data_IF_304225109688
#
_entry.id   IF_304225109688
#
_cell.length_a   1.000
_cell.length_b   1.000
_cell.length_c   1.000
_cell.angle_alpha   90.00
_cell.angle_beta   90.00
_cell.angle_gamma   90.00
#
_symmetry.space_group_name_H-M   'P 1'
#
loop_
_entity.id
_entity.type
_entity.pdbx_description
1 polymer ?
#
# COMPACT_ATOMS: atom_id res chain seq x y z
N UNK A 1 24.46 2.40 -2.06
CA UNK A 1 23.43 4.26 -1.75
C UNK A 1 23.69 3.94 -0.22
N UNK A 2 24.09 5.63 0.41
CA UNK A 2 24.20 6.18 1.27
C UNK A 2 22.67 6.02 2.24
N UNK A 3 22.80 6.39 3.38
CA UNK A 3 21.51 6.67 3.92
C UNK A 3 21.10 7.65 3.67
N UNK A 4 21.54 8.50 3.65
CA UNK A 4 20.88 10.03 3.28
C UNK A 4 19.93 10.15 1.65
N UNK A 5 20.53 9.15 0.94
CA UNK A 5 20.06 9.19 -0.31
C UNK A 5 18.98 8.03 -0.57
N UNK A 6 18.86 6.91 0.34
CA UNK A 6 17.55 6.13 0.65
C UNK A 6 16.67 7.18 1.25
N UNK A 7 16.38 7.95 2.11
CA UNK A 7 15.81 8.66 2.74
C UNK A 7 14.73 9.32 1.64
N UNK A 8 16.31 10.14 1.03
CA UNK A 8 15.42 11.62 0.39
C UNK A 8 15.00 10.80 -0.93
N UNK A 9 15.13 9.37 -1.64
CA UNK A 9 14.59 8.96 -2.45
C UNK A 9 13.08 8.34 -2.54
N UNK A 10 13.19 8.03 -1.16
CA UNK A 10 12.07 7.39 -0.30
C UNK A 10 10.53 8.62 -0.59
N UNK A 11 11.49 10.09 0.16
CA UNK A 11 10.33 11.44 -0.08
C UNK A 11 9.82 11.73 -0.94
N UNK A 12 11.10 11.59 -2.23
CA UNK A 12 10.75 12.34 -3.46
C UNK A 12 9.62 11.32 -4.23
N UNK A 13 9.34 10.07 -3.81
CA UNK A 13 8.84 8.98 -4.82
C UNK A 13 7.50 9.34 -4.30
N UNK A 14 7.29 8.99 -3.14
CA UNK A 14 5.99 9.31 -2.26
C UNK A 14 5.39 10.78 -3.12
N UNK A 15 6.20 11.56 -2.55
CA UNK A 15 5.78 13.12 -3.30
C UNK A 15 5.20 13.03 -4.50
N UNK A 16 6.50 12.67 -5.68
CA UNK A 16 5.94 12.25 -6.41
C UNK A 16 4.58 11.89 -7.17
N UNK A 17 4.37 10.00 -6.30
CA UNK A 17 2.75 10.07 -6.22
C UNK A 17 1.64 10.82 -6.04
N UNK A 18 1.73 11.30 -5.10
CA UNK A 18 1.04 13.22 -4.33
C UNK A 18 1.07 13.99 -5.30
N UNK A 19 1.85 14.55 -6.02
CA UNK A 19 2.13 15.32 -6.80
C UNK A 19 1.06 14.83 -8.28
N UNK A 20 1.28 13.45 -8.83
CA UNK A 20 0.06 12.97 -9.34
C UNK A 20 -1.14 13.00 -9.27
N UNK A 21 -1.30 13.26 -8.14
CA UNK A 21 -3.02 12.96 -7.60
C UNK A 21 -3.41 11.93 -7.56
N UNK A 22 -2.45 10.69 -7.41
CA UNK A 22 -2.92 9.59 -6.65
C UNK A 22 -3.49 9.08 -5.44
N UNK A 23 -2.99 9.58 -4.80
CA UNK A 23 -3.73 9.53 -3.32
C UNK A 23 -5.27 10.31 -3.42
N UNK A 24 -5.04 11.38 -3.93
CA UNK A 24 -6.79 11.97 -3.81
C UNK A 24 -7.44 11.15 -5.03
N UNK A 25 -7.06 10.99 -5.84
CA UNK A 25 -8.28 10.30 -6.91
C UNK A 25 -8.27 8.85 -6.46
N UNK A 26 -7.92 8.34 -5.31
CA UNK A 26 -8.48 7.11 -4.59
C UNK A 26 -9.46 7.17 -3.73
N UNK A 27 -9.43 8.35 -2.90
CA UNK A 27 -10.34 8.98 -1.72
C UNK A 27 -11.51 9.48 -2.75
N UNK A 28 -11.26 9.93 -3.90
CA UNK A 28 -12.48 10.03 -4.61
C UNK A 28 -12.99 9.35 -5.20
N UNK A 29 -12.28 8.36 -5.85
CA UNK A 29 -13.36 6.67 -6.64
C UNK A 29 -13.79 6.53 -4.91
N UNK A 30 -13.32 6.23 -3.84
CA UNK A 30 -13.67 5.72 -2.44
C UNK A 30 -15.48 6.72 -2.41
N UNK A 31 -15.25 7.95 -2.28
CA UNK A 31 -16.34 8.64 -1.98
C UNK A 31 -17.02 8.38 -3.70
N UNK A 32 -17.16 8.65 -4.27
CA UNK A 32 -18.03 8.26 -5.90
C UNK A 32 -18.82 7.09 -5.43
N UNK A 33 -17.87 5.96 -4.61
CA UNK A 33 -18.42 4.63 -4.81
C UNK A 33 -19.24 4.42 -4.17
N UNK A 34 -19.35 5.15 -2.38
CA UNK A 34 -20.32 4.83 -1.44
C UNK A 34 -21.09 6.06 -2.01
N UNK A 35 -21.25 7.49 -2.77
CA UNK A 35 -22.40 7.62 -2.61
C UNK A 35 -23.34 7.51 -4.22
N UNK A 36 -22.95 6.17 -5.01
CA UNK A 36 -24.17 5.97 -5.89
C UNK A 36 -24.49 5.01 -5.48
N UNK A 37 -25.97 5.54 -5.90
CA UNK A 37 -27.29 5.01 -4.80
C UNK A 37 -27.86 3.76 -5.68
N UNK A 38 -27.17 3.81 -7.01
CA UNK A 38 -27.67 2.42 -7.39
C UNK A 38 -26.29 1.41 -7.28
N UNK A 39 -26.49 0.30 -6.35
CA UNK A 39 -25.18 -0.39 -5.91
C UNK A 39 -25.27 -1.53 -7.10
N UNK A 40 -26.11 -1.33 -8.33
CA UNK A 40 -26.27 -2.51 -9.34
C UNK A 40 -25.65 -1.83 -10.72
N UNK A 41 -25.59 -0.27 -10.92
CA UNK A 41 -24.54 0.61 -12.11
C UNK A 41 -22.76 -0.61 -12.19
N UNK A 42 -23.37 -1.68 -13.00
CA UNK A 42 -22.32 -2.14 -13.11
C UNK A 42 -21.11 -1.78 -14.06
N UNK A 43 -21.75 -0.52 -15.13
CA UNK A 43 -20.83 0.06 -15.78
C UNK A 43 -19.76 1.31 -14.95
N UNK A 44 -20.63 2.12 -14.06
CA UNK A 44 -19.85 2.82 -12.74
C UNK A 44 -19.18 2.12 -12.25
N UNK A 45 -19.34 0.58 -11.70
CA UNK A 45 -18.17 0.40 -10.51
C UNK A 45 -16.85 -0.72 -12.01
N UNK A 46 -17.21 -0.72 -13.21
CA UNK A 46 -16.27 -1.14 -13.93
C UNK A 46 -15.64 -0.32 -14.55
N UNK A 47 -15.65 1.44 -14.59
CA UNK A 47 -14.91 2.81 -14.82
C UNK A 47 -14.14 2.72 -13.34
N UNK A 48 -14.45 2.51 -12.40
CA UNK A 48 -14.10 2.51 -11.35
C UNK A 48 -12.72 1.86 -10.62
N UNK A 49 -13.03 0.39 -11.21
CA UNK A 49 -12.21 -0.64 -11.18
C UNK A 49 -10.76 -0.16 -12.38
N UNK A 50 -11.26 0.25 -13.36
CA UNK A 50 -10.15 0.62 -13.91
C UNK A 50 -9.21 2.03 -13.47
N UNK A 51 -9.80 2.46 -12.89
CA UNK A 51 -8.88 3.70 -12.39
C UNK A 51 -8.34 3.20 -11.02
N UNK A 52 -8.88 2.60 -10.20
CA UNK A 52 -8.33 1.93 -9.14
C UNK A 52 -7.06 1.15 -9.22
N UNK A 53 -7.56 -0.04 -10.71
CA UNK A 53 -6.00 -0.62 -11.48
C UNK A 53 -5.08 0.14 -11.67
N UNK A 54 -5.25 1.35 -12.59
CA UNK A 54 -4.02 2.16 -13.10
C UNK A 54 -3.31 2.55 -11.38
N UNK A 55 -3.82 3.32 -10.40
CA UNK A 55 -3.76 3.49 -9.04
C UNK A 55 -2.64 2.82 -8.43
N UNK A 56 -3.55 1.47 -8.49
CA UNK A 56 -3.09 0.41 -7.56
C UNK A 56 -0.61 0.06 -8.60
N UNK A 57 -1.48 0.21 -9.59
CA UNK A 57 0.40 0.01 -10.31
C UNK A 57 1.17 0.37 -9.67
N UNK A 58 0.78 1.73 -9.90
CA UNK A 58 1.84 2.79 -9.26
C UNK A 58 2.22 2.85 -7.82
N UNK A 59 1.35 2.72 -6.90
CA UNK A 59 1.63 2.21 -5.45
C UNK A 59 2.07 1.15 -4.86
N UNK A 60 2.00 0.52 -6.12
CA UNK A 60 2.37 -1.40 -5.65
C UNK A 60 4.01 -1.34 -6.39
N UNK A 61 4.65 -0.92 -7.51
CA UNK A 61 5.52 -0.39 -8.43
C UNK A 61 6.38 -0.21 -6.64
N UNK A 62 5.97 1.58 -6.13
CA UNK A 62 6.64 2.07 -5.41
C UNK A 62 6.54 1.71 -4.36
N UNK A 63 5.61 0.67 -3.63
CA UNK A 63 5.84 0.02 -2.15
C UNK A 63 6.72 -0.85 -2.59
N UNK A 64 6.99 -2.05 -3.16
CA UNK A 64 7.77 -3.22 -3.64
C UNK A 64 9.34 -2.48 -4.07
N UNK A 65 9.77 -1.39 -4.73
CA UNK A 65 11.04 -0.84 -4.74
C UNK A 65 11.49 -0.63 -3.23
N UNK A 66 10.54 0.38 -2.74
CA UNK A 66 10.87 0.99 -1.19
C UNK A 66 11.35 -0.18 0.20
N UNK A 67 10.54 -1.08 -0.45
CA UNK A 67 10.54 -2.35 0.70
C UNK A 67 11.57 -3.21 0.09
N UNK A 68 11.92 -3.85 -1.06
CA UNK A 68 13.11 -4.22 -1.16
C UNK A 68 14.50 -2.97 -0.64
N UNK A 69 14.77 -2.10 -0.88
CA UNK A 69 15.73 -0.89 -0.71
C UNK A 69 15.86 -1.26 0.89
N UNK A 70 14.66 -1.03 1.54
CA UNK A 70 14.41 -1.21 2.92
C UNK A 70 15.33 -2.51 3.85
N UNK A 71 14.71 -3.66 3.05
CA UNK A 71 14.98 -4.56 3.31
C UNK A 71 16.55 -5.30 3.54
N UNK A 72 17.14 -4.59 1.78
CA UNK A 72 18.87 -4.81 1.87
C UNK A 72 19.35 -3.70 2.97
N UNK A 73 18.89 -2.68 2.70
CA UNK A 73 19.85 -1.65 4.16
C UNK A 73 19.42 -2.61 5.38
N UNK A 74 18.29 -3.15 5.61
CA UNK A 74 18.38 -3.65 7.02
C UNK A 74 19.39 -4.73 7.35
N UNK A 75 19.23 -5.52 5.93
CA UNK A 75 20.33 -6.84 6.40
C UNK A 75 22.08 -6.89 6.21
N UNK A 76 22.79 -5.61 5.54
CA UNK A 76 23.62 -4.94 5.53
C UNK A 76 23.97 -4.53 6.73
N UNK A 77 23.10 -3.61 7.34
CA UNK A 77 23.59 -2.76 8.22
C UNK A 77 23.86 -3.82 10.00
N UNK A 78 22.59 -4.74 9.71
CA UNK A 78 22.44 -5.77 10.75
C UNK A 78 23.99 -6.29 10.51
N UNK A 79 24.71 -6.51 9.90
CA UNK A 79 25.78 -7.63 9.29
C UNK A 79 27.00 -6.47 9.74
N UNK A 80 27.16 -5.40 9.57
CA UNK A 80 27.88 -4.34 9.91
C UNK A 80 28.40 -4.56 11.21
N UNK A 81 27.04 -4.25 11.92
CA UNK A 81 27.13 -4.20 13.41
C UNK A 81 27.71 -5.25 14.14
N UNK A 82 27.21 -6.44 14.14
CA UNK A 82 27.79 -7.65 14.50
C UNK A 82 29.45 -7.90 13.97
N UNK A 83 29.95 -7.22 12.55
CA UNK A 83 31.40 -7.53 12.61
C UNK A 83 32.19 -6.38 13.30
N UNK A 84 31.97 -5.45 13.88
CA UNK A 84 32.09 -4.23 14.57
C UNK A 84 32.60 -4.53 15.90
N UNK A 85 31.05 -5.18 16.33
CA UNK A 85 31.24 -5.85 17.62
C UNK A 85 32.03 -6.86 17.94
N UNK A 86 32.23 -7.68 16.78
CA UNK A 86 33.23 -9.15 16.89
C UNK A 86 34.50 -8.34 16.84
N UNK A 87 34.85 -7.43 15.97
CA UNK A 87 36.41 -6.78 16.19
C UNK A 87 36.68 -6.38 17.33
N UNK A 88 35.61 -5.84 17.95
CA UNK A 88 35.78 -5.14 19.41
C UNK A 88 35.42 -5.82 20.30
N UNK A 89 35.35 -6.85 20.26
CA UNK A 89 35.37 -8.31 21.29
C UNK A 89 34.17 -7.80 22.45
N UNK A 90 32.95 -6.82 21.76
CA UNK A 90 31.30 -6.53 22.21
C UNK A 90 30.84 -7.43 21.99
N UNK A 91 29.52 -7.58 23.39
CA UNK A 91 28.08 -8.41 22.85
C UNK A 91 27.29 -7.44 21.90
N UNK A 92 27.04 -8.52 20.40
CA UNK A 92 26.11 -7.73 19.84
C UNK A 92 24.67 -7.91 20.62
N UNK A 93 23.82 -6.65 20.35
CA UNK A 93 22.56 -6.90 20.73
C UNK A 93 21.76 -7.63 19.89
N UNK A 94 20.33 -7.96 20.78
CA UNK A 94 19.77 -8.67 20.22
C UNK A 94 19.27 -8.23 18.57
N UNK A 95 18.22 -9.46 17.77
CA UNK A 95 17.85 -9.28 17.12
C UNK A 95 16.84 -8.00 16.30
N UNK A 96 15.55 -7.80 17.37
CA UNK A 96 14.67 -6.78 17.58
C UNK A 96 15.03 -5.21 17.93
N UNK A 97 16.23 -5.24 18.66
CA UNK A 97 16.95 -4.00 19.06
C UNK A 97 17.67 -3.66 17.61
N UNK A 98 18.26 -4.67 16.97
CA UNK A 98 19.12 -4.86 16.14
C UNK A 98 18.22 -3.84 14.60
N UNK A 99 17.53 -4.56 14.75
CA UNK A 99 16.56 -4.38 13.96
C UNK A 99 15.93 -2.74 14.25
N UNK A 100 15.29 -2.27 15.27
CA UNK A 100 14.80 -0.68 15.29
C UNK A 100 15.88 0.15 15.86
N UNK A 101 17.29 -0.11 15.79
CA UNK A 101 18.32 0.79 15.99
C UNK A 101 18.80 0.99 14.16
N UNK A 102 18.61 0.07 13.37
CA UNK A 102 19.23 0.34 11.71
C UNK A 102 17.63 0.85 11.32
N UNK A 103 16.14 0.68 11.70
CA UNK A 103 15.35 1.52 11.10
C UNK A 103 15.62 2.87 11.56
N UNK A 104 15.96 3.33 12.37
CA UNK A 104 15.94 4.50 12.87
C UNK A 104 17.28 5.47 12.43
N UNK A 105 17.51 4.33 11.71
CA UNK A 105 18.98 5.09 10.72
C UNK A 105 18.46 5.62 9.52
N UNK A 106 17.26 5.68 8.76
CA UNK A 106 16.66 5.59 7.84
C UNK A 106 14.98 5.79 8.02
N UNK A 107 14.75 6.80 8.56
CA UNK A 107 13.32 6.68 9.16
C UNK A 107 12.51 7.18 8.14
N UNK A 108 13.15 7.79 7.17
CA UNK A 108 12.15 8.61 5.78
C UNK A 108 11.93 7.16 5.14
N UNK A 109 12.63 6.44 4.92
CA UNK A 109 12.45 5.39 3.79
C UNK A 109 11.47 4.03 5.10
N UNK A 110 11.76 3.84 6.27
CA UNK A 110 11.06 2.78 6.80
C UNK A 110 9.19 3.52 7.31
N UNK A 111 9.08 4.78 6.96
CA UNK A 111 7.64 5.82 6.93
C UNK A 111 7.05 5.52 5.54
N UNK A 112 7.41 5.95 4.80
CA UNK A 112 7.29 5.93 3.18
C UNK A 112 6.68 4.39 2.97
N UNK A 113 7.56 3.51 3.32
CA UNK A 113 7.36 1.82 3.42
C UNK A 113 5.89 1.73 3.71
N UNK A 114 5.56 2.14 5.09
CA UNK A 114 4.47 2.26 6.00
C UNK A 114 2.82 2.77 4.91
N UNK A 115 3.56 4.12 5.14
CA UNK A 115 2.92 4.66 3.75
C UNK A 115 2.17 4.15 2.47
N UNK A 116 2.91 3.69 1.97
CA UNK A 116 2.54 3.17 1.19
C UNK A 116 1.74 1.44 0.96
N UNK A 117 2.34 1.13 2.01
CA UNK A 117 1.80 -0.23 1.89
C UNK A 117 -0.11 -0.33 2.92
N UNK A 118 -0.33 0.89 3.37
CA UNK A 118 -1.59 1.19 3.62
C UNK A 118 -2.34 2.02 2.48
N UNK A 119 -2.21 2.39 1.68
CA UNK A 119 -2.45 3.09 0.60
C UNK A 119 -2.72 1.76 -0.67
N UNK A 120 -1.88 0.68 -1.03
CA UNK A 120 -1.87 -0.37 -1.44
C UNK A 120 -3.10 -1.46 -0.69
N UNK A 121 -3.06 -1.76 0.04
CA UNK A 121 -4.08 -1.81 1.16
C UNK A 121 -5.80 -1.40 0.91
N UNK A 122 -5.66 -0.01 0.69
CA UNK A 122 -6.92 0.72 0.52
C UNK A 122 -7.32 0.09 -0.76
N UNK A 123 -6.13 0.53 -1.86
CA UNK A 123 -6.54 -0.08 -3.25
C UNK A 123 -7.42 -1.12 -3.43
N UNK A 124 -7.23 -1.97 -2.88
CA UNK A 124 -7.12 -3.88 -3.08
C UNK A 124 -8.35 -3.66 -2.38
N UNK A 125 -8.76 -2.83 -1.00
CA UNK A 125 -9.86 -3.33 -0.80
C UNK A 125 -11.26 -1.90 -1.72
N UNK A 126 -10.80 -1.41 -2.14
CA UNK A 126 -11.54 -0.56 -3.11
C UNK A 126 -12.04 -1.15 -4.35
N UNK A 127 -10.82 -1.60 -4.63
CA UNK A 127 -10.94 -2.76 -6.12
C UNK A 127 -11.76 -3.92 -5.67
N UNK A 128 -11.79 -4.65 -4.33
CA UNK A 128 -12.33 -5.88 -4.30
C UNK A 128 -14.09 -5.58 -4.09
N UNK A 129 -13.97 -4.06 -3.50
CA UNK A 129 -15.73 -3.33 -3.40
C UNK A 129 -16.61 -3.13 -4.56
N UNK A 130 -15.54 -2.48 -5.71
CA UNK A 130 -15.85 -2.44 -6.69
C UNK A 130 -15.95 -3.57 -7.84
N UNK A 131 -15.32 -4.45 -7.37
CA UNK A 131 -15.58 -5.93 -8.44
C UNK A 131 -16.60 -6.66 -7.55
N UNK A 132 -17.23 -6.30 -6.51
CA UNK A 132 -18.73 -7.10 -5.85
C UNK A 132 -19.55 -6.84 -6.22
N UNK A 133 -19.23 -5.08 -6.71
CA UNK A 133 -20.75 -5.01 -6.85
C UNK A 133 -20.81 -4.81 -8.73
N UNK A 134 -19.83 -5.06 -9.39
CA UNK A 134 -20.00 -5.52 -10.66
C UNK A 134 -19.91 -6.79 -11.29
N UNK A 135 -19.54 -8.12 -10.65
CA UNK A 135 -19.88 -9.56 -10.79
C UNK A 135 -20.13 -9.98 -9.10
N UNK A 136 -20.63 -9.71 -8.63
CA UNK A 136 -21.52 -9.88 -7.18
C UNK A 136 -22.95 -10.81 -7.84
N UNK A 137 -23.26 -11.90 -7.56
CA UNK A 137 -24.51 -12.78 -8.55
C UNK A 137 -25.41 -12.34 -7.29
N UNK A 138 -26.45 -11.84 -7.50
CA UNK A 138 -27.78 -11.46 -7.04
C UNK A 138 -28.38 -12.86 -7.30
N UNK A 139 -27.94 -14.08 -6.24
CA UNK A 139 -29.34 -14.41 -6.17
C UNK A 139 -30.32 -13.88 -5.56
N UNK A 140 -31.69 -13.30 -6.13
CA UNK A 140 -32.56 -12.57 -5.76
C UNK A 140 -33.61 -13.74 -5.27
N UNK A 141 -33.87 -13.21 -4.13
CA UNK A 141 -35.32 -13.94 -3.19
C UNK A 141 -36.02 -13.51 -4.32
N UNK A 142 -36.97 -14.61 -4.68
CA UNK A 142 -37.57 -14.50 -5.48
C UNK A 142 -38.81 -13.68 -5.27
N UNK A 143 -39.21 -12.92 -6.39
CA UNK A 143 -40.23 -11.65 -6.64
C UNK A 143 -41.42 -12.77 -5.99
N UNK A 144 -42.13 -12.34 -4.49
CA UNK A 144 -43.38 -13.31 -4.28
C UNK A 144 -44.06 -12.78 -5.48
N UNK A 145 -44.35 -13.93 -6.30
CA UNK A 145 -45.91 -13.92 -6.84
C UNK A 145 -47.17 -13.42 -6.23
N UNK A 146 -48.00 -12.31 -6.02
CA UNK A 146 -48.67 -12.09 -5.66
C UNK A 146 -50.15 -12.87 -5.76
N UNK A 147 -50.37 -14.22 -5.22
CA UNK A 147 -51.62 -15.03 -5.31
C UNK A 147 -52.41 -13.96 -5.19
N UNK A 148 -53.48 -13.23 -5.92
CA UNK A 148 -54.93 -13.10 -6.37
C UNK A 148 -55.66 -14.35 -5.81
N UNK A 149 -56.39 -14.16 -4.27
CA UNK A 149 -57.27 -15.25 -4.32
C UNK A 149 -58.22 -14.34 -4.04
#
# INVERSE_FOLDING_TARGET
MNKEQLNQEAVNLVKNLDEHGYFTDLQNIDTEMSQNQDPFNKRFYLSEQDKINEINGELINAYYKLKAELKVYIAVRKAQIRIENEMKKEKTPGNEILESLVQSEIPELYKSVIILEGWVERADSSLKTARNHTYGDKEFPDKEVKKEE
#
